data_IF_177519658538
#
_entry.id   IF_177519658538
#
_cell.length_a   1.000
_cell.length_b   1.000
_cell.length_c   1.000
_cell.angle_alpha   90.00
_cell.angle_beta   90.00
_cell.angle_gamma   90.00
#
_symmetry.space_group_name_H-M   'P 1'
#
loop_
_entity.id
_entity.type
_entity.pdbx_description
1 polymer ?
#
# COMPACT_ATOMS: atom_id res chain seq x y z
N UNK A 1 15.66 1.01 -16.39
CA UNK A 1 14.13 1.12 -17.72
C UNK A 1 13.19 1.27 -16.41
N UNK A 2 12.96 2.53 -16.41
CA UNK A 2 11.46 3.08 -15.80
C UNK A 2 10.40 2.05 -16.09
N UNK A 3 10.06 1.13 -15.59
CA UNK A 3 8.51 0.74 -15.86
C UNK A 3 7.88 1.43 -14.90
N UNK A 4 7.45 2.59 -15.55
CA UNK A 4 5.68 3.06 -14.84
C UNK A 4 4.63 1.94 -14.78
N UNK A 5 4.50 2.09 -13.25
CA UNK A 5 3.07 1.18 -13.23
C UNK A 5 1.67 2.13 -13.38
N UNK A 6 1.17 1.36 -14.89
CA UNK A 6 -0.50 1.89 -15.13
C UNK A 6 -1.19 1.79 -14.26
N UNK A 7 -1.28 2.15 -13.03
CA UNK A 7 -2.31 2.18 -12.08
C UNK A 7 -4.02 2.03 -12.43
N UNK A 8 -4.09 2.85 -13.69
CA UNK A 8 -5.28 3.09 -14.34
C UNK A 8 -5.84 1.65 -14.89
N UNK A 9 -5.11 1.08 -15.74
CA UNK A 9 -4.91 0.30 -16.34
C UNK A 9 -5.05 -1.49 -15.26
N UNK A 10 -4.39 -1.65 -14.30
CA UNK A 10 -4.38 -2.20 -13.13
C UNK A 10 -5.67 -2.66 -12.75
N UNK A 11 -6.44 -1.34 -12.50
CA UNK A 11 -7.71 -0.64 -11.77
C UNK A 11 -8.64 -1.78 -12.82
N UNK A 12 -8.15 -2.21 -13.75
CA UNK A 12 -9.58 -2.64 -14.73
C UNK A 12 -9.38 -4.08 -15.04
N UNK A 13 -7.98 -4.29 -15.42
CA UNK A 13 -7.47 -5.63 -15.61
C UNK A 13 -7.35 -6.47 -14.57
N UNK A 14 -7.04 -6.01 -13.19
CA UNK A 14 -6.86 -6.58 -11.87
C UNK A 14 -6.07 -8.35 -12.21
N UNK A 15 -4.68 -8.68 -12.46
CA UNK A 15 -4.50 -9.31 -13.09
C UNK A 15 -3.27 -9.90 -11.89
N UNK A 16 -3.09 -9.26 -11.15
CA UNK A 16 -2.57 -9.73 -9.24
C UNK A 16 -2.50 -8.64 -8.56
N UNK A 17 -2.41 -9.48 -7.40
CA UNK A 17 -2.52 -8.49 -6.21
C UNK A 17 -1.27 -7.71 -6.38
N UNK A 18 -1.91 -6.58 -4.73
CA UNK A 18 -0.46 -5.59 -4.73
C UNK A 18 0.20 -5.55 -3.51
N UNK A 19 1.50 -5.49 -3.70
CA UNK A 19 1.92 -5.08 -1.91
C UNK A 19 2.53 -4.11 -2.42
N UNK A 20 2.43 -3.21 -1.43
CA UNK A 20 2.87 -1.40 -1.32
C UNK A 20 3.13 -1.37 0.24
N UNK A 21 4.29 -1.00 0.19
CA UNK A 21 5.90 -0.44 0.63
C UNK A 21 5.95 1.06 1.23
N UNK A 22 5.54 1.65 1.69
CA UNK A 22 5.83 3.17 2.40
C UNK A 22 4.53 4.04 2.20
N UNK A 23 4.38 4.99 2.97
CA UNK A 23 3.48 5.84 3.13
C UNK A 23 2.93 6.81 1.90
N UNK A 24 2.30 7.47 1.70
CA UNK A 24 1.60 8.85 1.12
C UNK A 24 2.52 9.55 0.21
N UNK A 25 3.42 9.84 0.88
CA UNK A 25 4.62 10.55 0.39
C UNK A 25 5.75 9.81 0.07
N UNK A 26 5.95 8.91 0.12
CA UNK A 26 7.06 7.84 -1.03
C UNK A 26 6.35 6.86 -1.76
N UNK A 27 5.30 6.71 -1.35
CA UNK A 27 4.17 5.93 -2.38
C UNK A 27 3.27 6.89 -3.46
N UNK A 28 3.23 6.60 -4.18
CA UNK A 28 1.77 7.73 -5.07
C UNK A 28 0.65 6.57 -5.64
N UNK A 29 1.01 5.43 -5.26
CA UNK A 29 -0.29 4.52 -5.15
C UNK A 29 -1.27 4.85 -3.81
N UNK A 30 -0.28 4.47 -2.70
CA UNK A 30 -0.95 4.44 -1.23
C UNK A 30 -1.46 6.18 -0.98
N UNK A 31 -1.13 6.63 -1.91
CA UNK A 31 -1.36 8.26 -1.92
C UNK A 31 -2.88 7.89 -2.92
N UNK A 32 -2.97 7.63 -4.09
CA UNK A 32 -4.08 7.67 -4.51
C UNK A 32 -5.25 6.54 -3.96
N UNK A 33 -4.83 5.79 -3.14
CA UNK A 33 -5.67 4.94 -2.21
C UNK A 33 -6.20 5.50 -1.46
N UNK A 34 -5.86 6.68 -0.40
CA UNK A 34 -5.92 7.43 0.19
C UNK A 34 -6.97 8.38 0.01
N UNK A 35 -6.71 9.49 -1.32
CA UNK A 35 -7.33 9.83 -2.15
C UNK A 35 -8.47 10.00 -2.27
N UNK A 36 -8.72 8.40 -2.87
CA UNK A 36 -10.51 7.97 -3.07
C UNK A 36 -10.68 7.26 -1.87
N UNK A 37 -10.45 7.47 -0.91
CA UNK A 37 -11.13 6.73 0.41
C UNK A 37 -11.21 5.12 0.68
N UNK A 38 -10.58 4.39 0.17
CA UNK A 38 -9.62 3.13 0.35
C UNK A 38 -8.82 2.33 1.38
N UNK A 39 -8.37 3.53 1.89
CA UNK A 39 -6.91 3.28 2.48
C UNK A 39 -8.04 4.10 3.91
N UNK A 40 -8.02 3.71 5.00
CA UNK A 40 -8.82 4.23 6.28
C UNK A 40 -7.81 4.61 7.28
N UNK A 41 -6.37 4.15 7.21
CA UNK A 41 -5.37 4.05 8.43
C UNK A 41 -4.12 5.79 8.23
N UNK A 42 -4.42 6.76 8.91
CA UNK A 42 -4.01 7.68 9.31
C UNK A 42 -2.58 7.47 9.05
N UNK A 43 -1.65 7.28 8.08
CA UNK A 43 -0.50 7.38 7.54
C UNK A 43 0.68 8.01 8.04
N UNK A 44 0.18 9.39 8.14
CA UNK A 44 1.49 10.31 8.65
C UNK A 44 1.39 10.49 10.61
N UNK A 45 0.29 9.50 11.26
CA UNK A 45 0.66 9.15 12.58
C UNK A 45 0.76 7.94 12.74
N UNK A 46 0.97 6.78 11.97
CA UNK A 46 0.30 5.53 12.22
C UNK A 46 2.41 5.46 12.59
N UNK A 47 2.31 4.45 13.89
CA UNK A 47 3.84 3.88 14.20
C UNK A 47 4.51 2.40 13.53
N UNK A 48 3.69 2.25 12.31
CA UNK A 48 3.93 1.54 11.48
C UNK A 48 3.35 0.09 11.68
N UNK A 49 2.26 0.01 10.30
CA UNK A 49 0.89 -0.94 10.23
C UNK A 49 0.62 -1.70 8.74
N UNK A 50 -0.11 -2.42 9.16
CA UNK A 50 -0.57 -3.16 7.90
C UNK A 50 -2.21 -2.50 7.55
N UNK A 51 -2.23 -2.81 6.46
CA UNK A 51 -4.16 -2.46 5.71
C UNK A 51 -3.81 -3.44 4.97
N UNK A 52 -4.53 -4.24 4.65
CA UNK A 52 -5.42 -5.49 3.52
C UNK A 52 -6.77 -4.94 3.26
N UNK A 53 -6.47 -4.28 1.71
CA UNK A 53 -7.74 -3.83 1.89
C UNK A 53 -8.47 -4.91 0.38
N UNK A 54 -9.44 -5.64 0.40
CA UNK A 54 -10.23 -6.47 -0.20
C UNK A 54 -10.95 -6.15 -1.32
N UNK A 55 -10.28 -6.35 -2.70
CA UNK A 55 -11.01 -6.34 -3.72
C UNK A 55 -11.55 -4.52 -3.99
N UNK A 56 -10.80 -3.46 -3.37
CA UNK A 56 -11.22 -1.85 -3.87
C UNK A 56 -11.69 -1.81 -5.18
N UNK A 57 -10.98 -2.75 -6.31
CA UNK A 57 -11.81 -2.37 -7.86
C UNK A 57 -12.42 -3.76 -8.45
N UNK A 58 -12.52 -4.57 -7.30
CA UNK A 58 -13.31 -5.88 -7.54
C UNK A 58 -12.99 -7.16 -7.54
N UNK A 59 -11.51 -7.36 -7.86
CA UNK A 59 -11.09 -8.94 -8.00
C UNK A 59 -9.55 -8.58 -6.76
N UNK A 60 -8.65 -8.11 -7.20
CA UNK A 60 -7.53 -8.21 -6.42
C UNK A 60 -7.46 -7.61 -5.09
N UNK A 61 -6.58 -7.61 -4.46
CA UNK A 61 -6.17 -7.24 -3.06
C UNK A 61 -4.80 -6.59 -3.01
N UNK A 62 -4.89 -5.35 -2.20
CA UNK A 62 -4.00 -4.52 -1.92
C UNK A 62 -3.72 -4.73 -0.55
N UNK A 63 -2.36 -4.82 0.21
CA UNK A 63 -1.50 -4.88 1.49
C UNK A 63 -0.63 -3.49 1.03
N UNK A 64 -1.01 -2.78 1.99
CA UNK A 64 -0.09 -1.42 2.20
C UNK A 64 0.67 -1.67 3.76
N UNK A 65 2.07 -1.19 3.75
CA UNK A 65 2.54 -1.41 4.74
C UNK A 65 3.54 -0.07 5.00
N UNK A 66 3.24 0.65 5.69
CA UNK A 66 3.41 1.62 6.04
C UNK A 66 3.70 2.33 7.31
N UNK A 67 4.69 3.36 7.80
CA UNK A 67 4.30 4.16 9.07
C UNK A 67 4.62 5.46 8.53
N UNK A 68 4.50 6.57 9.84
CA UNK A 68 4.67 7.70 9.89
C UNK A 68 6.49 8.43 9.28
N UNK A 69 7.15 7.46 9.00
CA UNK A 69 8.41 7.40 8.87
C UNK A 69 9.27 6.17 8.02
N UNK A 70 10.57 6.58 7.40
CA UNK A 70 11.08 5.29 7.06
C UNK A 70 11.56 4.25 8.36
N UNK A 71 12.05 4.88 9.34
CA UNK A 71 11.99 3.70 10.65
C UNK A 71 10.93 2.98 10.74
N UNK A 72 9.70 3.51 11.28
CA UNK A 72 8.22 3.21 11.43
C UNK A 72 8.19 1.41 10.07
N UNK A 73 8.12 2.62 9.03
CA UNK A 73 7.46 1.54 7.53
C UNK A 73 8.56 0.57 7.58
N UNK A 74 10.15 0.53 8.13
CA UNK A 74 11.04 -0.58 8.20
C UNK A 74 10.70 -1.93 9.09
N UNK A 75 10.49 -1.29 10.19
CA UNK A 75 9.72 -2.25 11.45
C UNK A 75 8.73 -3.13 11.20
N UNK A 76 7.26 -2.20 10.64
CA UNK A 76 6.14 -2.95 9.78
C UNK A 76 6.36 -4.25 9.32
N UNK A 77 7.68 -3.93 8.11
CA UNK A 77 7.93 -4.59 7.14
C UNK A 77 8.66 -6.15 7.40
N UNK A 78 9.79 -5.62 8.69
CA UNK A 78 10.07 -6.61 9.24
C UNK A 78 9.62 -7.85 10.30
N UNK A 79 8.60 -7.09 10.70
CA UNK A 79 7.49 -7.76 10.89
C UNK A 79 6.85 -8.61 10.45
N UNK A 80 6.60 -8.32 8.93
CA UNK A 80 5.94 -9.28 8.15
C UNK A 80 6.65 -10.24 7.78
N UNK A 81 8.15 -9.97 7.17
CA UNK A 81 8.56 -10.84 7.28
C UNK A 81 8.95 -12.10 8.41
N UNK A 82 9.14 -11.75 9.53
CA UNK A 82 8.73 -12.68 10.93
C UNK A 82 7.65 -13.41 10.71
N UNK A 83 6.61 -12.85 9.85
CA UNK A 83 5.67 -14.17 10.18
C UNK A 83 5.07 -15.20 8.64
N UNK A 84 6.47 -15.14 8.08
CA UNK A 84 6.15 -15.80 7.03
C UNK A 84 7.01 -17.35 7.07
#
# INVERSE_FOLDING_TARGET
MDIEFDFANWKVMCDYNLLLVGGPVANTIVKRAIDEGLSAVDWATSPGEWEYIVAPYGACDILIIAGMDRTATLAAVELLIDQL
#
